data_IF_797253969638
#
_entry.id   IF_797253969638
#
_cell.length_a   1.000
_cell.length_b   1.000
_cell.length_c   1.000
_cell.angle_alpha   90.00
_cell.angle_beta   90.00
_cell.angle_gamma   90.00
#
_symmetry.space_group_name_H-M   'P 1'
#
loop_
_entity.id
_entity.type
_entity.pdbx_description
1 polymer ?
#
# COMPACT_ATOMS: atom_id res chain seq x y z
N UNK A 1 4.08 10.25 -59.68
CA UNK A 1 3.63 9.18 -58.40
C UNK A 1 4.28 10.43 -57.03
N UNK A 2 3.48 10.77 -56.34
CA UNK A 2 3.91 11.85 -55.14
C UNK A 2 3.81 10.62 -54.04
N UNK A 3 4.41 9.94 -53.38
CA UNK A 3 4.31 9.16 -52.38
C UNK A 3 3.72 10.03 -51.00
N UNK A 4 2.76 10.30 -50.17
CA UNK A 4 2.72 11.27 -49.14
C UNK A 4 2.97 10.11 -47.87
N UNK A 5 4.54 10.15 -47.14
CA UNK A 5 4.34 9.89 -46.20
C UNK A 5 3.79 10.49 -44.98
N UNK A 6 2.92 9.66 -44.10
CA UNK A 6 2.15 9.64 -42.97
C UNK A 6 3.16 9.48 -41.48
N UNK A 7 3.37 10.42 -40.91
CA UNK A 7 3.89 10.26 -39.73
C UNK A 7 3.11 10.39 -39.02
N UNK A 8 2.92 9.24 -38.09
CA UNK A 8 1.64 8.89 -37.28
C UNK A 8 2.54 9.22 -35.70
N UNK A 9 2.21 10.50 -35.05
CA UNK A 9 2.59 11.07 -33.90
C UNK A 9 1.97 10.77 -33.09
N UNK A 10 2.90 9.57 -32.12
CA UNK A 10 1.96 9.08 -31.16
C UNK A 10 2.00 10.27 -30.25
N UNK A 11 1.57 10.52 -29.61
CA UNK A 11 0.93 11.58 -28.56
C UNK A 11 0.84 10.70 -27.11
N UNK A 12 1.94 10.40 -26.68
CA UNK A 12 2.18 9.92 -25.36
C UNK A 12 1.50 10.87 -24.42
N UNK A 13 0.66 10.65 -24.16
CA UNK A 13 -0.60 11.39 -23.11
C UNK A 13 -0.16 11.48 -21.37
N UNK A 14 0.45 12.58 -21.70
CA UNK A 14 1.16 13.14 -20.29
C UNK A 14 -0.57 13.45 -19.63
N UNK A 15 -1.14 12.54 -18.79
CA UNK A 15 -1.79 12.92 -17.94
C UNK A 15 -1.78 14.25 -17.11
N UNK A 16 -2.26 15.13 -16.53
CA UNK A 16 -1.62 16.34 -15.64
C UNK A 16 -1.34 15.62 -14.61
N UNK A 17 -0.07 15.81 -14.28
CA UNK A 17 1.03 15.17 -12.73
C UNK A 17 -0.11 16.41 -11.75
N UNK A 18 -0.33 15.97 -11.00
CA UNK A 18 -1.11 16.50 -9.75
C UNK A 18 -0.08 17.23 -9.07
N UNK A 19 -0.17 18.59 -8.58
CA UNK A 19 0.64 19.47 -7.69
C UNK A 19 1.43 18.86 -6.51
N UNK A 20 2.59 18.40 -6.42
CA UNK A 20 3.48 17.44 -5.66
C UNK A 20 4.00 16.55 -6.21
N UNK A 21 4.36 15.65 -7.21
CA UNK A 21 4.80 14.58 -7.54
C UNK A 21 5.51 15.05 -9.14
N UNK A 22 7.22 14.39 -8.98
CA UNK A 22 7.76 14.49 -10.01
C UNK A 22 8.34 12.78 -10.39
N UNK A 23 8.83 13.09 -11.76
CA UNK A 23 9.46 11.62 -11.84
C UNK A 23 7.91 10.50 -11.60
N UNK A 24 8.19 9.26 -12.93
CA UNK A 24 7.37 8.32 -12.89
C UNK A 24 8.27 6.93 -13.06
N UNK A 25 7.78 5.70 -12.57
CA UNK A 25 9.03 4.36 -13.40
C UNK A 25 7.41 3.36 -12.88
N UNK A 26 7.81 2.51 -13.49
CA UNK A 26 6.73 1.51 -13.65
C UNK A 26 7.34 0.29 -14.01
N UNK A 27 7.21 -0.75 -13.07
CA UNK A 27 8.20 -1.81 -13.13
C UNK A 27 6.79 -3.24 -13.12
N UNK A 28 6.97 -4.06 -13.79
CA UNK A 28 6.21 -5.23 -13.60
C UNK A 28 6.66 -6.58 -13.20
N UNK A 29 6.30 -6.89 -12.32
CA UNK A 29 6.93 -8.37 -11.34
C UNK A 29 6.42 -9.02 -11.70
N UNK A 30 7.49 -10.49 -12.37
CA UNK A 30 6.48 -11.80 -12.25
C UNK A 30 7.64 -12.75 -11.62
N UNK A 31 7.12 -13.59 -10.57
CA UNK A 31 8.13 -14.87 -10.01
C UNK A 31 7.41 -16.17 -10.38
N UNK A 32 8.29 -17.03 -10.19
CA UNK A 32 7.53 -18.32 -10.58
C UNK A 32 7.21 -18.92 -9.57
N UNK A 33 6.97 -18.73 -7.87
CA UNK A 33 6.34 -19.35 -7.29
C UNK A 33 4.96 -19.14 -6.88
N UNK A 34 3.99 -20.79 -7.09
CA UNK A 34 2.59 -20.26 -7.09
C UNK A 34 2.18 -19.64 -6.40
N UNK A 35 2.63 -19.66 -4.96
CA UNK A 35 2.07 -18.04 -4.24
C UNK A 35 1.94 -16.75 -4.08
N UNK A 36 3.28 -16.73 -5.09
CA UNK A 36 3.16 -15.15 -5.27
C UNK A 36 2.39 -14.30 -6.21
N UNK A 37 1.21 -13.32 -6.04
CA UNK A 37 0.61 -12.72 -6.45
C UNK A 37 -0.28 -12.05 -5.22
N UNK A 38 -1.46 -11.71 -5.72
CA UNK A 38 -2.47 -10.85 -4.49
C UNK A 38 -1.65 -10.03 -3.68
N UNK A 39 -0.63 -9.35 -4.26
CA UNK A 39 -0.25 -8.48 -3.16
C UNK A 39 -0.93 -6.82 -2.20
N UNK A 40 -1.64 -7.23 -1.40
CA UNK A 40 -1.93 -5.97 -0.34
C UNK A 40 -1.37 -5.14 0.45
N UNK A 41 -0.18 -5.36 0.29
CA UNK A 41 0.78 -4.64 1.20
C UNK A 41 2.48 -4.42 1.16
N UNK A 42 2.72 -3.04 1.45
CA UNK A 42 4.08 -3.03 0.85
C UNK A 42 5.04 -2.16 2.26
N UNK A 43 6.06 -2.61 2.63
CA UNK A 43 6.91 -1.50 3.41
C UNK A 43 8.10 -1.86 3.03
N UNK A 44 8.89 -1.13 2.31
CA UNK A 44 10.19 -0.14 1.83
C UNK A 44 11.11 0.04 2.98
N UNK A 45 12.51 -0.40 2.69
CA UNK A 45 13.85 -0.33 3.66
C UNK A 45 13.84 1.25 3.18
N UNK A 46 14.14 2.11 4.57
CA UNK A 46 14.17 3.69 4.49
C UNK A 46 15.37 4.15 3.23
N UNK A 47 15.88 3.31 2.63
CA UNK A 47 16.53 3.83 1.24
C UNK A 47 16.39 3.01 -0.05
N UNK A 48 15.22 2.57 0.18
CA UNK A 48 14.20 1.98 -0.97
C UNK A 48 15.31 0.55 -1.58
N UNK A 49 15.95 0.28 -1.12
CA UNK A 49 17.06 -0.98 -1.26
C UNK A 49 16.12 -2.12 -1.41
N UNK A 50 15.74 -2.10 -0.39
CA UNK A 50 15.18 -3.61 -0.06
C UNK A 50 13.16 -3.27 0.10
N UNK A 51 12.63 -4.42 0.37
CA UNK A 51 10.86 -4.59 0.35
C UNK A 51 10.78 -5.76 1.15
N UNK A 52 9.83 -5.61 1.88
CA UNK A 52 8.62 -7.18 3.06
C UNK A 52 7.17 -6.24 1.77
N UNK A 53 6.74 -7.23 1.40
CA UNK A 53 5.20 -7.21 0.94
C UNK A 53 4.55 -8.40 1.75
N UNK A 54 3.63 -8.56 1.70
CA UNK A 54 2.00 -9.03 1.80
C UNK A 54 1.46 -9.37 0.64
N UNK A 55 0.88 -10.67 0.23
CA UNK A 55 -0.16 -11.27 -0.33
C UNK A 55 -1.36 -11.57 0.71
N UNK A 56 -2.65 -11.59 -0.18
CA UNK A 56 -3.75 -11.77 0.06
C UNK A 56 -4.13 -13.28 0.99
N UNK A 57 -3.50 -14.60 0.55
CA UNK A 57 -3.37 -15.62 0.97
C UNK A 57 -1.82 -15.68 1.87
N UNK A 58 -2.02 -14.91 2.19
CA UNK A 58 -0.96 -15.13 4.00
C UNK A 58 0.33 -15.23 3.28
N UNK A 59 1.01 -14.62 2.64
CA UNK A 59 2.34 -14.81 2.64
C UNK A 59 3.19 -13.25 2.38
N UNK A 60 4.58 -13.37 2.82
CA UNK A 60 5.35 -12.53 2.94
C UNK A 60 6.02 -12.86 1.39
N UNK A 61 6.85 -11.62 0.95
CA UNK A 61 7.24 -11.72 -0.03
C UNK A 61 8.18 -10.48 0.18
N UNK A 62 9.83 -10.83 0.04
CA UNK A 62 10.78 -10.07 0.29
C UNK A 62 11.63 -10.02 -1.32
N UNK A 63 12.65 -8.83 -1.03
CA UNK A 63 13.26 -9.13 -2.26
C UNK A 63 14.01 -8.01 -2.10
N UNK A 64 15.11 -7.80 -3.38
CA UNK A 64 16.14 -6.68 -3.19
C UNK A 64 15.95 -6.31 -4.44
N UNK A 65 15.84 -4.68 -4.94
CA UNK A 65 15.28 -3.54 -5.47
C UNK A 65 16.48 -3.56 -6.62
N UNK A 66 16.48 -3.68 -7.70
CA UNK A 66 18.20 -3.06 -8.51
C UNK A 66 17.14 -1.80 -9.44
N UNK A 67 17.78 -0.86 -9.54
CA UNK A 67 17.53 0.35 -10.08
C UNK A 67 18.78 0.96 -11.24
N UNK A 68 18.11 1.37 -12.31
CA UNK A 68 19.31 2.16 -13.65
C UNK A 68 19.82 3.29 -12.67
N UNK A 69 20.39 3.70 -13.95
CA UNK A 69 21.26 5.31 -13.90
C UNK A 69 20.39 6.19 -13.31
N UNK A 70 19.09 5.87 -13.85
CA UNK A 70 18.05 7.12 -13.36
C UNK A 70 17.69 7.29 -11.73
N UNK A 71 17.88 5.50 -11.31
CA UNK A 71 16.86 5.38 -10.28
C UNK A 71 15.79 4.93 -10.58
N UNK A 72 15.53 4.37 -11.17
CA UNK A 72 13.79 3.36 -12.02
C UNK A 72 14.50 1.88 -11.42
N UNK A 73 13.67 1.64 -10.85
CA UNK A 73 13.23 0.11 -10.45
C UNK A 73 13.53 -0.73 -12.16
N UNK A 74 14.43 -1.40 -12.37
CA UNK A 74 15.23 -1.79 -13.41
C UNK A 74 15.06 -3.55 -13.14
N UNK A 75 14.72 -3.74 -11.91
CA UNK A 75 15.09 -4.97 -11.76
C UNK A 75 15.03 -5.70 -10.30
N UNK A 76 14.30 -7.05 -9.41
CA UNK A 76 14.35 -7.45 -8.44
C UNK A 76 14.84 -8.98 -8.08
N UNK A 77 16.14 -8.68 -7.35
CA UNK A 77 16.85 -10.10 -6.87
C UNK A 77 16.20 -10.69 -5.50
N UNK A 78 17.28 -11.51 -4.97
CA UNK A 78 16.70 -12.20 -3.92
C UNK A 78 15.30 -12.43 -3.14
N UNK A 79 14.40 -12.50 -4.11
CA UNK A 79 13.05 -13.02 -3.49
C UNK A 79 12.46 -13.80 -2.74
N UNK A 80 12.00 -13.75 -2.10
CA UNK A 80 11.85 -15.29 -0.96
C UNK A 80 10.28 -15.08 -0.62
N UNK A 81 9.67 -15.96 -1.12
CA UNK A 81 8.00 -15.92 -0.60
C UNK A 81 7.99 -17.24 0.64
N UNK A 82 7.72 -16.44 1.57
CA UNK A 82 7.17 -17.04 3.02
C UNK A 82 5.82 -17.58 3.54
N UNK A 83 5.27 -18.65 3.66
CA UNK A 83 3.96 -18.58 4.73
C UNK A 83 4.25 -17.33 5.94
N UNK A 84 2.85 -16.63 5.68
CA UNK A 84 2.83 -16.19 7.01
C UNK A 84 1.81 -16.75 8.03
N UNK A 85 2.64 -17.16 8.98
CA UNK A 85 2.29 -18.25 10.04
C UNK A 85 1.43 -17.66 10.95
N UNK A 86 0.20 -18.20 11.18
CA UNK A 86 -0.58 -17.30 12.23
C UNK A 86 -0.80 -17.97 13.48
N UNK A 87 -1.61 -17.43 14.33
CA UNK A 87 -1.43 -18.02 15.61
C UNK A 87 -2.60 -19.46 16.19
N UNK A 88 -1.34 -19.82 17.19
CA UNK A 88 -1.53 -21.45 16.86
C UNK A 88 -3.11 -21.81 16.84
N UNK A 89 -3.51 -22.64 16.06
CA UNK A 89 -4.95 -23.20 15.68
C UNK A 89 -5.60 -22.30 14.92
N UNK A 90 -5.46 -21.54 14.49
CA UNK A 90 -6.05 -20.31 13.39
C UNK A 90 -5.86 -20.70 12.31
N UNK A 91 -6.38 -20.77 10.90
CA UNK A 91 -6.16 -20.47 10.03
C UNK A 91 -5.49 -19.55 9.07
N UNK A 92 -5.11 -19.96 8.39
CA UNK A 92 -4.07 -18.41 7.26
C UNK A 92 -4.95 -17.19 6.95
N UNK A 93 -4.62 -16.51 7.54
CA UNK A 93 -5.62 -14.91 7.51
C UNK A 93 -5.33 -14.46 5.88
N UNK A 94 -6.85 -13.78 5.97
CA UNK A 94 -6.60 -13.04 5.14
C UNK A 94 -5.64 -11.65 5.04
N UNK A 95 -4.71 -11.50 4.70
CA UNK A 95 -3.70 -10.04 5.37
C UNK A 95 -3.81 -8.98 4.05
N UNK A 96 -4.21 -7.64 4.78
CA UNK A 96 -4.23 -6.90 3.90
C UNK A 96 -2.92 -5.10 3.60
N UNK A 97 -2.95 -5.07 5.25
CA UNK A 97 -1.69 -3.65 5.39
C UNK A 97 -0.74 -4.89 6.15
N UNK A 98 0.43 -4.11 5.54
CA UNK A 98 1.72 -4.32 6.48
C UNK A 98 2.25 -3.20 7.04
N UNK A 99 3.25 -2.50 8.18
CA UNK A 99 4.25 -2.07 8.72
C UNK A 99 5.07 -2.58 9.65
N UNK A 100 6.21 -2.27 9.48
CA UNK A 100 7.90 -2.95 9.91
C UNK A 100 8.33 -1.64 10.82
N UNK A 101 8.19 -1.69 11.77
CA UNK A 101 9.11 -1.01 13.13
C UNK A 101 10.18 -0.59 13.04
N UNK A 102 10.97 0.21 13.23
CA UNK A 102 12.31 0.50 13.51
C UNK A 102 13.33 -0.58 14.27
N UNK A 103 12.64 -0.86 15.02
CA UNK A 103 12.98 -2.11 15.66
C UNK A 103 13.31 -3.81 15.14
N UNK A 104 12.34 -3.56 13.63
CA UNK A 104 12.17 -4.77 13.09
C UNK A 104 11.03 -5.93 13.21
N UNK A 105 10.44 -5.43 14.43
CA UNK A 105 8.96 -5.82 14.83
C UNK A 105 7.70 -5.47 13.31
N UNK A 106 7.62 -6.66 12.72
CA UNK A 106 6.19 -6.58 11.67
C UNK A 106 4.44 -7.06 12.29
N UNK A 107 4.16 -5.78 11.79
CA UNK A 107 3.03 -5.74 11.74
C UNK A 107 1.66 -6.24 10.80
N UNK A 108 0.90 -7.26 10.90
CA UNK A 108 -0.20 -7.37 9.73
C UNK A 108 -1.50 -6.79 9.96
N UNK A 109 -2.47 -6.12 9.24
CA UNK A 109 -3.78 -6.42 9.44
C UNK A 109 -4.41 -7.35 8.47
N UNK A 110 -5.10 -7.87 9.50
CA UNK A 110 -5.83 -8.87 8.51
C UNK A 110 -7.49 -8.69 8.74
N UNK A 111 -7.96 -9.39 7.82
CA UNK A 111 -9.56 -8.90 7.64
C UNK A 111 -10.74 -10.19 8.21
N UNK A 112 -11.29 -10.97 7.83
CA UNK A 112 -12.30 -11.67 8.40
C UNK A 112 -12.19 -11.77 10.04
N UNK A 113 -11.18 -11.47 10.71
CA UNK A 113 -11.14 -11.47 12.12
C UNK A 113 -10.46 -10.17 12.57
N UNK A 114 -10.63 -9.26 11.49
CA UNK A 114 -10.74 -7.52 12.54
C UNK A 114 -9.27 -7.44 13.29
N UNK A 115 -8.06 -7.68 13.28
CA UNK A 115 -7.39 -7.80 14.02
C UNK A 115 -5.94 -7.12 13.68
N UNK A 116 -4.81 -6.82 14.15
CA UNK A 116 -3.65 -6.93 13.78
C UNK A 116 -2.95 -7.86 14.61
N UNK A 117 -1.85 -8.72 13.97
CA UNK A 117 -1.19 -9.24 14.12
C UNK A 117 0.34 -8.79 14.08
N UNK A 118 0.99 -9.37 15.00
CA UNK A 118 2.56 -9.17 15.02
C UNK A 118 3.52 -10.12 15.04
N UNK A 119 4.82 -10.15 14.72
CA UNK A 119 5.60 -10.99 13.95
C UNK A 119 7.14 -11.01 14.67
N UNK A 120 7.69 -11.00 15.16
CA UNK A 120 9.35 -10.91 15.53
C UNK A 120 10.53 -11.27 14.87
N UNK A 121 9.98 -11.75 13.51
CA UNK A 121 10.34 -12.22 12.71
C UNK A 121 9.53 -12.76 11.25
N UNK A 122 9.84 -12.47 10.25
CA UNK A 122 9.40 -13.80 9.09
C UNK A 122 9.33 -14.95 9.17
N UNK A 123 9.80 -15.52 9.87
CA UNK A 123 9.84 -16.74 9.98
C UNK A 123 9.33 -17.34 11.60
N UNK A 124 8.65 -16.15 12.50
CA UNK A 124 7.67 -16.30 14.18
C UNK A 124 6.59 -16.29 13.55
N UNK A 125 6.13 -17.00 14.40
CA UNK A 125 4.63 -17.10 13.88
C UNK A 125 4.01 -16.05 14.99
N UNK A 126 2.84 -15.54 14.30
CA UNK A 126 2.11 -14.41 14.73
C UNK A 126 1.39 -14.27 16.54
N UNK A 127 1.61 -13.38 17.26
CA UNK A 127 0.70 -13.09 18.11
C UNK A 127 -0.60 -12.14 17.94
N UNK A 128 -1.31 -12.22 18.50
CA UNK A 128 -2.85 -11.25 18.20
C UNK A 128 -2.37 -9.92 19.14
N UNK A 129 -2.62 -8.69 18.55
CA UNK A 129 -2.86 -7.50 19.31
C UNK A 129 -3.81 -7.22 19.94
N UNK A 130 -4.55 -6.86 21.09
CA UNK A 130 -5.50 -6.61 21.55
C UNK A 130 -6.29 -5.82 20.29
N UNK A 131 -7.75 -5.50 20.77
CA UNK A 131 -8.98 -5.29 19.90
C UNK A 131 -9.58 -3.99 20.13
N UNK A 132 -9.54 -3.11 19.11
CA UNK A 132 -10.46 -1.87 19.35
C UNK A 132 -12.20 -2.72 19.60
N UNK A 133 -12.90 -2.54 20.72
CA UNK A 133 -13.93 -2.66 20.38
C UNK A 133 -15.00 -2.47 19.21
N UNK A 134 -15.08 -1.54 18.67
CA UNK A 134 -15.58 -1.46 16.94
C UNK A 134 -15.28 -2.31 16.27
N UNK A 135 -14.23 -3.15 16.18
CA UNK A 135 -13.46 -3.96 15.22
C UNK A 135 -14.43 -5.29 14.98
N UNK A 136 -15.21 -5.50 16.23
CA UNK A 136 -16.31 -6.42 16.21
C UNK A 136 -17.62 -6.10 15.35
N UNK A 137 -17.71 -5.18 15.01
CA UNK A 137 -19.01 -4.52 14.08
C UNK A 137 -18.29 -4.45 12.95
N UNK A 138 -17.48 -4.66 12.24
CA UNK A 138 -17.08 -4.33 10.75
C UNK A 138 -17.35 -5.58 10.00
N UNK A 139 -17.41 -5.30 8.50
CA UNK A 139 -17.97 -6.41 7.47
C UNK A 139 -16.73 -7.06 7.25
N UNK A 140 -17.13 -8.69 7.07
CA UNK A 140 -16.15 -9.54 7.06
C UNK A 140 -15.09 -9.35 5.91
N UNK A 141 -15.24 -8.48 4.73
CA UNK A 141 -14.94 -8.29 3.79
C UNK A 141 -14.71 -6.83 3.56
N UNK A 142 -14.31 -6.25 4.32
CA UNK A 142 -14.10 -4.84 3.94
C UNK A 142 -13.56 -4.02 5.38
N UNK A 143 -12.31 -4.78 6.32
CA UNK A 143 -12.30 -4.43 7.36
C UNK A 143 -11.08 -3.46 7.69
N UNK A 144 -9.91 -3.78 8.28
CA UNK A 144 -8.55 -3.17 8.50
C UNK A 144 -7.69 -3.63 6.81
N UNK A 145 -8.13 -2.19 6.23
CA UNK A 145 -7.50 -2.80 4.74
C UNK A 145 -5.84 -2.13 5.36
N UNK A 146 -5.76 -0.85 5.57
CA UNK A 146 -4.20 -0.29 5.68
C UNK A 146 -3.54 -0.08 6.80
N UNK A 147 -2.63 -0.31 7.33
CA UNK A 147 -1.36 -0.44 8.53
C UNK A 147 -0.28 0.10 8.50
N UNK A 148 -0.50 1.54 9.17
CA UNK A 148 1.05 2.21 9.34
C UNK A 148 1.87 2.04 10.58
N UNK A 149 2.83 2.83 10.67
CA UNK A 149 3.72 2.42 11.89
C UNK A 149 4.97 4.28 11.91
N UNK A 150 4.08 4.56 13.32
CA UNK A 150 5.54 5.73 13.18
C UNK A 150 6.68 5.67 13.68
N UNK A 151 7.76 6.28 13.55
CA UNK A 151 9.07 6.51 14.15
C UNK A 151 9.12 5.85 15.61
N UNK A 152 7.96 6.57 16.59
CA UNK A 152 8.28 6.35 17.96
C UNK A 152 7.05 4.07 18.41
N UNK A 153 6.72 3.76 17.10
CA UNK A 153 6.19 2.50 16.89
C UNK A 153 4.77 2.27 17.25
N UNK A 154 3.92 3.59 17.33
CA UNK A 154 2.25 3.96 17.45
C UNK A 154 2.21 3.31 15.75
N UNK A 155 1.29 2.55 16.25
CA UNK A 155 0.31 1.75 14.86
C UNK A 155 -0.73 2.56 14.93
N UNK A 156 -1.23 2.66 13.28
CA UNK A 156 -2.28 3.06 12.75
C UNK A 156 -3.51 2.36 11.98
N UNK A 157 -4.11 2.13 11.76
CA UNK A 157 -4.70 1.23 10.98
C UNK A 157 -6.29 1.76 10.62
N UNK A 158 -7.27 1.62 9.33
CA UNK A 158 -7.92 2.58 8.60
C UNK A 158 -8.94 1.18 8.07
N UNK A 159 -10.39 1.26 8.59
CA UNK A 159 -10.80 -0.15 7.70
C UNK A 159 -11.33 0.55 6.15
N UNK A 160 -11.58 -0.15 5.10
CA UNK A 160 -11.87 0.01 3.77
C UNK A 160 -12.42 0.97 3.74
N UNK A 161 -13.93 1.09 4.53
CA UNK A 161 -15.65 1.14 4.48
C UNK A 161 -15.71 1.82 5.38
N UNK A 162 -16.00 2.87 5.94
CA UNK A 162 -17.07 3.66 6.71
C UNK A 162 -17.85 3.20 7.14
N UNK A 163 -18.89 2.57 6.37
CA UNK A 163 -20.59 2.01 6.68
C UNK A 163 -21.22 2.93 5.60
N UNK A 164 -20.98 3.78 5.61
CA UNK A 164 -21.75 5.20 4.30
C UNK A 164 -20.59 6.19 3.34
N UNK A 165 -20.92 6.50 2.45
CA UNK A 165 -20.24 7.56 1.48
C UNK A 165 -20.08 8.22 2.09
N UNK A 166 -20.74 9.26 2.74
CA UNK A 166 -20.81 10.48 3.75
C UNK A 166 -20.05 10.21 4.91
N UNK A 167 -19.41 9.08 5.87
CA UNK A 167 -18.81 8.94 6.52
C UNK A 167 -17.80 8.84 6.69
N UNK A 168 -16.92 10.07 7.43
CA UNK A 168 -15.30 9.62 7.42
C UNK A 168 -14.76 8.35 7.50
N UNK A 169 -13.59 8.16 7.49
CA UNK A 169 -13.00 6.98 7.54
C UNK A 169 -12.30 7.13 9.03
N UNK A 170 -12.77 6.46 10.09
CA UNK A 170 -11.85 6.64 11.42
C UNK A 170 -10.37 5.96 11.43
N UNK A 171 -9.39 6.63 11.93
CA UNK A 171 -8.28 6.22 11.62
C UNK A 171 -7.96 5.90 13.43
N UNK A 172 -7.82 4.46 13.76
CA UNK A 172 -7.88 4.05 14.97
C UNK A 172 -6.39 3.65 15.19
N UNK A 173 -5.81 4.14 16.42
CA UNK A 173 -4.28 4.32 16.64
C UNK A 173 -4.13 2.84 17.78
N UNK A 174 -2.73 2.22 17.73
CA UNK A 174 -2.25 1.72 18.92
C UNK A 174 -1.64 2.00 19.84
N UNK A 175 -1.43 2.79 20.53
CA UNK A 175 -0.59 3.18 21.91
C UNK A 175 -0.17 2.92 23.53
N UNK A 176 0.85 2.43 23.54
CA UNK A 176 0.95 1.69 24.94
C UNK A 176 0.03 0.55 25.23
N UNK A 177 -0.52 0.01 24.40
CA UNK A 177 -1.46 -1.34 24.37
C UNK A 177 -2.59 -1.21 24.23
N UNK A 178 -2.91 0.27 24.17
CA UNK A 178 -4.67 0.92 24.21
C UNK A 178 -5.10 0.95 22.92
N UNK A 179 -6.57 1.23 22.50
CA UNK A 179 -6.67 1.47 21.15
C UNK A 179 -7.17 2.88 21.33
N UNK A 180 -6.98 3.79 20.55
CA UNK A 180 -8.21 5.18 20.40
C UNK A 180 -8.20 5.39 18.83
N UNK A 181 -9.09 6.39 18.57
CA UNK A 181 -9.62 6.59 17.12
C UNK A 181 -9.16 8.87 17.89
N UNK A 182 -7.86 9.20 17.74
CA UNK A 182 -7.42 11.04 16.97
C UNK A 182 -8.19 11.32 16.61
N UNK A 183 -8.42 10.74 15.38
CA UNK A 183 -9.26 12.04 13.86
C UNK A 183 -9.75 10.70 13.01
N UNK A 184 -10.33 11.66 12.44
CA UNK A 184 -11.00 10.84 11.08
C UNK A 184 -10.93 11.41 9.75
N UNK A 185 -10.47 10.84 8.49
CA UNK A 185 -10.06 10.94 6.98
C UNK A 185 -11.22 11.21 6.35
N UNK A 186 -11.64 12.39 6.08
CA UNK A 186 -12.50 12.56 5.03
C UNK A 186 -12.63 12.01 3.60
N UNK A 187 -13.82 11.21 3.83
CA UNK A 187 -14.19 10.64 2.76
C UNK A 187 -14.71 11.50 1.42
N UNK A 188 -13.85 11.12 0.16
CA UNK A 188 -14.35 11.50 -1.28
C UNK A 188 -14.20 11.00 -2.13
N UNK A 189 -15.81 11.41 -2.77
CA UNK A 189 -16.29 10.55 -3.43
C UNK A 189 -16.79 8.80 -3.61
N UNK A 190 -16.21 8.01 -4.54
CA UNK A 190 -16.67 6.73 -4.37
C UNK A 190 -15.26 5.25 -3.90
N UNK A 191 -14.24 6.62 -3.67
CA UNK A 191 -12.78 6.06 -3.13
C UNK A 191 -13.22 4.91 -1.53
N UNK A 192 -12.31 4.57 -1.61
CA UNK A 192 -12.35 3.25 -0.53
C UNK A 192 -10.55 3.29 -0.23
N UNK A 193 -10.43 3.58 0.94
CA UNK A 193 -8.72 3.11 1.95
C UNK A 193 -8.68 1.37 1.00
N UNK A 194 -6.93 1.27 0.46
CA UNK A 194 -6.52 -0.04 0.17
C UNK A 194 -5.42 0.58 0.48
N UNK A 195 -4.50 1.61 1.42
CA UNK A 195 -3.08 1.47 1.78
C UNK A 195 -2.60 2.75 2.70
N UNK A 196 -1.89 2.96 3.26
CA UNK A 196 -1.41 3.50 4.63
C UNK A 196 0.19 3.49 4.92
N UNK A 197 0.46 4.47 4.92
CA UNK A 197 2.30 4.67 5.57
C UNK A 197 2.30 6.03 6.10
N UNK A 198 3.16 5.89 7.16
CA UNK A 198 3.64 7.25 7.40
C UNK A 198 5.13 7.79 7.02
N UNK A 199 5.44 8.06 6.25
CA UNK A 199 6.67 9.20 5.22
C UNK A 199 7.97 9.50 6.38
N UNK A 200 8.92 9.53 6.12
CA UNK A 200 9.87 9.79 7.22
C UNK A 200 9.95 11.32 7.36
N UNK A 201 9.01 11.94 6.41
CA UNK A 201 9.05 13.83 6.74
C UNK A 201 7.55 13.59 8.33
N UNK A 202 7.55 12.82 8.78
CA UNK A 202 6.06 12.19 9.71
C UNK A 202 4.84 12.68 9.19
N UNK A 203 4.59 12.74 8.26
CA UNK A 203 3.30 12.66 7.11
C UNK A 203 2.38 11.60 7.25
N UNK A 204 0.90 11.70 6.87
CA UNK A 204 0.06 10.76 7.52
C UNK A 204 -0.20 10.21 5.22
N UNK A 205 0.26 8.97 5.14
CA UNK A 205 0.03 9.13 3.28
C UNK A 205 -1.13 8.07 3.23
N UNK A 206 -2.19 8.07 2.64
CA UNK A 206 -3.08 7.14 1.95
C UNK A 206 -3.66 6.39 1.02
N UNK A 207 -3.10 5.93 0.41
CA UNK A 207 -4.09 5.09 -0.80
C UNK A 207 -5.05 4.68 -0.86
N UNK A 208 -6.00 5.31 -1.65
CA UNK A 208 -7.14 5.31 -2.03
C UNK A 208 -7.53 4.49 -3.57
N UNK A 209 -8.61 3.40 -3.66
CA UNK A 209 -8.81 2.87 -4.55
C UNK A 209 -10.31 3.23 -5.42
N UNK A 210 -10.84 3.62 -6.83
CA UNK A 210 -12.26 2.92 -6.92
C UNK A 210 -12.10 2.04 -7.84
N UNK A 211 -12.96 0.99 -7.95
CA UNK A 211 -12.91 0.10 -9.40
C UNK A 211 -14.24 0.97 -9.57
N UNK A 212 -14.56 1.05 -11.18
CA UNK A 212 -15.67 1.95 -12.05
C UNK A 212 -16.50 0.86 -12.46
N UNK A 213 -15.72 -0.44 -12.49
CA UNK A 213 -16.49 -1.13 -13.59
C UNK A 213 -15.77 -1.72 -14.70
N UNK A 214 -14.89 -0.78 -14.76
CA UNK A 214 -14.49 -1.18 -16.22
C UNK A 214 -12.57 -1.16 -15.97
N UNK A 215 -11.88 -0.79 -14.72
CA UNK A 215 -10.94 -0.69 -14.41
C UNK A 215 -10.97 0.10 -13.33
N UNK A 216 -9.63 0.43 -12.43
CA UNK A 216 -9.20 0.97 -11.42
C UNK A 216 -8.52 2.39 -11.55
N UNK A 217 -9.11 3.37 -10.54
CA UNK A 217 -8.91 4.67 -10.40
C UNK A 217 -8.16 4.61 -9.06
N UNK A 218 -6.59 5.18 -8.97
CA UNK A 218 -5.93 5.37 -7.67
C UNK A 218 -6.10 6.91 -6.68
N UNK A 219 -5.74 7.15 -5.94
CA UNK A 219 -6.13 8.50 -5.55
C UNK A 219 -4.28 8.19 -4.21
N UNK A 220 -3.80 9.16 -3.91
CA UNK A 220 -2.98 8.79 -2.51
C UNK A 220 -3.24 10.68 -1.78
N UNK A 221 -3.34 10.74 -0.97
CA UNK A 221 -3.38 11.78 -0.13
C UNK A 221 -2.36 11.80 1.01
N UNK A 222 -2.07 12.86 1.57
CA UNK A 222 -1.19 13.30 2.36
C UNK A 222 -1.76 13.99 3.63
N UNK A 223 -1.70 14.11 4.93
CA UNK A 223 -1.98 14.57 6.06
C UNK A 223 -0.84 14.87 7.23
N UNK A 224 -1.35 15.72 8.34
CA UNK A 224 -0.97 15.59 9.15
C UNK A 224 -1.04 14.64 10.19
N UNK A 225 -0.59 14.14 11.39
CA UNK A 225 -0.60 13.13 12.03
C UNK A 225 -1.58 13.41 13.48
N UNK A 226 -2.40 15.09 12.74
CA UNK A 226 -4.11 15.23 13.49
C UNK A 226 -4.94 14.94 12.21
N UNK A 227 -4.79 14.58 11.38
CA UNK A 227 -6.19 14.42 10.10
C UNK A 227 -5.91 15.63 9.31
N UNK A 228 -5.38 16.83 9.91
CA UNK A 228 -5.77 18.03 9.19
C UNK A 228 -4.33 18.11 7.76
N UNK A 229 -4.48 19.65 6.96
CA UNK A 229 -3.61 19.85 6.05
C UNK A 229 -3.58 18.66 4.99
N UNK A 230 -4.74 18.38 4.78
CA UNK A 230 -5.13 17.49 3.55
C UNK A 230 -4.30 17.80 1.95
N UNK A 231 -3.77 17.09 1.88
CA UNK A 231 -3.16 17.11 0.26
C UNK A 231 -3.20 16.09 -0.77
N UNK A 232 -4.13 16.25 -1.62
CA UNK A 232 -4.15 15.31 -2.78
C UNK A 232 -2.77 14.84 -3.81
N UNK A 233 -1.66 14.26 -3.70
CA UNK A 233 -0.57 13.98 -4.10
C UNK A 233 -0.75 13.05 -5.79
N UNK A 234 -2.19 12.33 -5.74
CA UNK A 234 -2.49 11.81 -6.79
C UNK A 234 -3.41 11.42 -6.99
N UNK A 235 -4.03 11.55 -8.28
CA UNK A 235 -5.23 11.16 -9.02
C UNK A 235 -5.14 10.45 -9.98
N UNK A 236 -5.54 9.30 -10.46
CA UNK A 236 -4.97 8.50 -11.58
C UNK A 236 -6.31 8.40 -12.63
N UNK A 237 -6.26 8.69 -14.02
CA UNK A 237 -6.99 8.13 -14.61
C UNK A 237 -7.58 6.56 -14.76
N UNK A 238 -8.77 5.85 -15.23
CA UNK A 238 -9.37 5.25 -15.41
C UNK A 238 -8.59 4.12 -16.14
N UNK A 239 -8.13 2.77 -15.31
CA UNK A 239 -7.20 2.16 -15.84
C UNK A 239 -5.65 2.33 -15.88
N UNK A 240 -5.32 3.19 -15.90
CA UNK A 240 -3.80 3.91 -15.87
C UNK A 240 -2.79 2.75 -14.97
N UNK A 241 -3.47 2.52 -13.80
CA UNK A 241 -2.30 1.27 -13.20
C UNK A 241 -3.30 0.25 -12.68
N UNK A 242 -3.18 -0.84 -12.22
CA UNK A 242 -3.79 -1.98 -12.00
C UNK A 242 -4.34 -1.63 -10.60
N UNK A 243 -4.87 -2.65 -9.69
CA UNK A 243 -5.03 -2.65 -8.61
C UNK A 243 -4.31 -1.98 -7.45
N UNK A 244 -4.14 -0.96 -7.35
CA UNK A 244 -2.95 -0.40 -6.15
C UNK A 244 -3.56 -0.59 -5.03
N UNK A 245 -3.14 -1.35 -3.93
CA UNK A 245 -3.46 -1.95 -2.37
C UNK A 245 -2.20 -1.29 -1.84
N UNK A 246 -0.48 -1.84 -2.09
CA UNK A 246 0.14 -1.38 -1.00
C UNK A 246 1.12 0.07 -1.18
N UNK A 247 1.22 0.91 -0.08
CA UNK A 247 2.06 2.01 -0.12
C UNK A 247 3.10 1.84 0.90
N UNK A 248 4.27 2.72 0.04
CA UNK A 248 5.05 3.06 1.16
C UNK A 248 5.98 4.41 0.47
N UNK A 249 6.46 5.26 1.40
CA UNK A 249 7.13 6.39 1.39
C UNK A 249 8.51 6.23 2.21
N UNK A 250 9.97 6.32 1.09
CA UNK A 250 10.89 6.60 1.94
C UNK A 250 11.73 7.31 1.43
N UNK A 251 13.24 7.59 1.73
CA UNK A 251 14.07 8.78 1.33
C UNK A 251 14.99 8.11 0.30
N UNK A 252 14.94 8.91 -0.75
CA UNK A 252 15.87 8.64 -1.95
C UNK A 252 17.01 9.62 -1.48
N UNK A 253 18.36 9.43 -2.82
CA UNK A 253 19.16 10.78 -2.47
C UNK A 253 18.62 12.11 -3.18
N UNK A 254 17.80 11.88 -3.90
CA UNK A 254 17.07 13.13 -4.39
C UNK A 254 15.88 13.65 -3.75
N UNK A 255 15.17 13.02 -2.68
CA UNK A 255 14.23 13.56 -1.57
C UNK A 255 13.10 12.32 -1.65
N UNK A 256 11.94 12.55 -1.42
CA UNK A 256 11.26 11.48 -0.70
C UNK A 256 10.67 11.14 -1.73
N UNK A 257 10.61 9.63 -1.82
CA UNK A 257 9.97 8.92 -2.82
C UNK A 257 8.04 8.05 -2.09
N UNK A 258 7.71 7.64 -3.21
CA UNK A 258 6.43 6.75 -2.83
C UNK A 258 6.83 5.44 -3.75
N UNK A 259 6.78 4.56 -3.54
CA UNK A 259 6.59 3.17 -4.10
C UNK A 259 4.73 2.66 -3.86
N UNK A 260 4.56 2.34 -4.93
CA UNK A 260 2.86 1.47 -4.72
C UNK A 260 3.36 0.09 -5.05
N UNK A 261 2.46 -1.03 -4.86
CA UNK A 261 2.45 -1.97 -5.13
C UNK A 261 0.65 -2.45 -5.75
N UNK A 262 1.08 -3.04 -6.95
CA UNK A 262 -0.95 -3.50 -7.34
C UNK A 262 -0.72 -4.94 -6.89
N UNK A 263 -2.48 -5.62 -7.01
CA UNK A 263 -2.71 -6.83 -6.62
C UNK A 263 -2.99 -7.38 -7.81
N UNK A 264 -2.71 -8.23 -8.19
CA UNK A 264 -3.21 -9.39 -9.78
C UNK A 264 -4.48 -10.13 -9.73
N UNK A 265 -5.31 -10.33 -8.20
CA UNK A 265 -6.47 -11.20 -7.98
C UNK A 265 -6.05 -12.25 -8.55
N UNK A 266 -4.91 -12.82 -8.63
CA UNK A 266 -4.57 -14.30 -9.51
C UNK A 266 -5.13 -14.15 -10.70
N UNK A 267 -5.46 -13.17 -11.52
CA UNK A 267 -6.12 -13.07 -12.50
C UNK A 267 -4.82 -13.09 -13.68
N UNK A 268 -5.09 -13.75 -14.52
CA UNK A 268 -3.72 -13.39 -16.07
C UNK A 268 -4.17 -12.28 -16.72
N UNK A 269 -5.53 -10.95 -16.41
CA UNK A 269 -5.28 -10.00 -17.17
C UNK A 269 -5.13 -9.04 -16.73
N UNK A 270 -4.52 -9.13 -15.10
CA UNK A 270 -4.50 -8.73 -14.32
C UNK A 270 -2.50 -8.61 -14.00
N UNK A 271 -1.64 -7.59 -13.36
CA UNK A 271 -0.54 -7.62 -13.38
C UNK A 271 -0.11 -7.35 -11.88
N UNK A 272 1.14 -7.80 -11.61
CA UNK A 272 1.53 -7.29 -10.10
C UNK A 272 2.59 -6.40 -10.54
N UNK A 273 2.41 -4.49 -10.03
CA UNK A 273 3.40 -3.57 -10.80
C UNK A 273 4.08 -3.11 -9.23
N UNK A 274 4.98 -2.48 -9.50
CA UNK A 274 5.31 -1.50 -8.42
C UNK A 274 5.95 -0.57 -9.46
N UNK A 275 5.00 0.77 -8.87
CA UNK A 275 5.04 2.22 -9.54
C UNK A 275 5.42 3.59 -8.45
N UNK A 276 6.59 3.60 -8.76
CA UNK A 276 7.29 4.71 -8.01
C UNK A 276 7.08 6.04 -8.83
N UNK A 277 6.89 7.32 -7.78
CA UNK A 277 6.74 8.53 -8.08
C UNK A 277 7.47 9.01 -7.15
N UNK A 278 8.62 10.30 -7.34
CA UNK A 278 9.17 11.63 -6.76
C UNK A 278 7.99 12.69 -6.24
N UNK A 279 7.78 12.45 -4.73
CA UNK A 279 7.16 13.53 -3.65
C UNK A 279 8.05 14.96 -4.16
N UNK A 280 7.70 15.96 -4.61
CA UNK A 280 7.81 17.27 -4.51
C UNK A 280 7.60 17.96 -2.84
N UNK A 281 8.42 18.80 -2.62
CA UNK A 281 8.69 19.65 -1.12
C UNK A 281 7.15 20.81 -1.28
#
# INVERSE_FOLDING_TARGET
MRQTLLILALLAGCGPLSAGLNGFSRFTWTNADDRFGGLSGLDMSDDGTSFTAIGDRGVFVTGQIIRDANGDISGITSTEVKPLLPPLGSKTPDSEGIAIGASGDIYVSVEAKHRVLAFDSLDARARALPRHPDFAGMQANSSLEALAIDADGTLYTIPERSGRATRPFPVYRLKDGDWDVPFSIPRRGNFLISGADIGPDGRFYILERHFTGRGFQSRVRRFDMSGGSEVTLLETPNGNHDNLEGISVWTSPTGLRMTLVSDDNFRFFQRTELVEYAISN
#
